data_IF_796885243301
#
_entry.id   IF_796885243301
#
_cell.length_a   1.000
_cell.length_b   1.000
_cell.length_c   1.000
_cell.angle_alpha   90.00
_cell.angle_beta   90.00
_cell.angle_gamma   90.00
#
_symmetry.space_group_name_H-M   'P 1'
#
loop_
_entity.id
_entity.type
_entity.pdbx_description
1 polymer ?
#
# COMPACT_ATOMS: atom_id res chain seq x y z
N UNK A 1 15.53 22.21 6.64
CA UNK A 1 15.97 21.04 7.70
C UNK A 1 17.05 20.41 6.57
N UNK A 2 18.36 20.85 6.38
CA UNK A 2 19.11 19.59 5.08
C UNK A 2 19.46 18.32 5.32
N UNK A 3 18.19 17.87 4.50
CA UNK A 3 18.81 16.13 3.75
C UNK A 3 20.10 16.04 4.17
N UNK A 4 20.84 15.35 4.98
CA UNK A 4 22.53 15.07 4.68
C UNK A 4 22.63 14.47 3.14
N UNK A 5 23.81 14.51 2.35
CA UNK A 5 23.80 13.94 1.49
C UNK A 5 23.78 12.44 1.67
N UNK A 6 22.65 12.13 1.50
CA UNK A 6 22.00 10.35 0.94
C UNK A 6 22.47 9.77 -0.07
N UNK A 7 23.61 9.30 0.13
CA UNK A 7 23.88 8.23 -1.25
C UNK A 7 24.43 9.04 -2.48
N UNK A 8 25.21 9.92 -2.60
CA UNK A 8 25.76 10.28 -4.04
C UNK A 8 26.53 9.75 -4.48
N UNK A 9 26.45 9.19 -5.52
CA UNK A 9 26.98 8.40 -6.58
C UNK A 9 27.84 6.91 -6.27
N UNK A 10 28.08 5.67 -6.22
CA UNK A 10 28.71 4.79 -6.67
C UNK A 10 27.64 3.44 -6.43
N UNK A 11 26.98 3.08 -7.79
CA UNK A 11 26.07 1.83 -7.45
C UNK A 11 26.89 0.64 -7.96
N UNK A 12 28.61 0.60 -7.60
CA UNK A 12 29.47 -0.87 -8.04
C UNK A 12 30.21 -0.31 -6.39
N UNK A 13 29.86 -1.76 -5.82
CA UNK A 13 31.14 -2.26 -4.61
C UNK A 13 30.46 -1.76 -3.08
N UNK A 14 29.70 -0.74 -3.18
CA UNK A 14 29.18 -0.59 -1.55
C UNK A 14 28.71 -1.50 -0.81
N UNK A 15 29.26 -2.33 0.44
CA UNK A 15 28.83 -2.72 0.93
C UNK A 15 28.09 -2.13 2.59
N UNK A 16 26.70 -2.65 3.04
CA UNK A 16 25.72 -2.14 3.91
C UNK A 16 25.50 -2.94 4.44
N UNK A 17 25.55 -2.52 6.07
CA UNK A 17 24.81 -2.95 7.38
C UNK A 17 23.26 -2.83 7.48
N UNK A 18 23.08 -4.42 7.03
CA UNK A 18 21.76 -4.17 7.40
C UNK A 18 20.86 -5.78 8.46
N UNK A 19 20.68 -4.90 9.57
CA UNK A 19 20.23 -6.18 10.02
C UNK A 19 21.06 -6.73 10.97
N UNK A 20 22.53 -6.40 11.42
CA UNK A 20 23.29 -7.56 11.79
C UNK A 20 24.22 -7.67 10.33
N UNK A 21 23.68 -7.69 8.73
CA UNK A 21 24.27 -8.79 7.93
C UNK A 21 24.80 -7.72 6.97
N UNK A 22 26.33 -7.57 6.60
CA UNK A 22 26.32 -7.30 5.35
C UNK A 22 25.73 -6.98 4.09
N UNK A 23 24.90 -6.41 3.75
CA UNK A 23 24.65 -7.06 2.00
C UNK A 23 25.07 -5.31 1.02
N UNK A 24 24.74 -6.12 -0.21
CA UNK A 24 25.50 -5.11 -1.37
C UNK A 24 24.33 -4.03 -1.85
N UNK A 25 22.73 -4.22 -1.14
CA UNK A 25 22.11 -3.05 -0.65
C UNK A 25 21.68 -2.66 0.51
N UNK A 26 21.34 -1.03 1.15
CA UNK A 26 20.77 -1.12 2.24
C UNK A 26 19.68 -1.67 2.86
N UNK A 27 18.76 -2.07 2.23
CA UNK A 27 17.67 -2.71 2.70
C UNK A 27 18.12 -4.59 2.24
N UNK A 28 16.54 -5.08 2.96
CA UNK A 28 16.28 -6.63 3.39
C UNK A 28 14.57 -6.59 3.19
N UNK A 29 14.18 -7.18 2.17
CA UNK A 29 13.06 -7.25 1.85
C UNK A 29 13.15 -8.90 2.51
N UNK A 30 11.83 -9.37 3.90
CA UNK A 30 11.92 -9.29 4.89
C UNK A 30 10.60 -10.79 4.43
N UNK A 31 9.48 -9.99 4.41
CA UNK A 31 8.49 -11.09 4.23
C UNK A 31 7.29 -10.14 3.10
N UNK A 32 6.47 -10.81 2.39
CA UNK A 32 4.99 -9.92 1.99
C UNK A 32 4.49 -8.94 3.23
N UNK A 33 4.07 -7.88 2.50
CA UNK A 33 3.10 -7.03 3.52
C UNK A 33 1.88 -7.32 3.57
N UNK A 34 1.08 -5.86 3.17
CA UNK A 34 -0.43 -5.83 3.03
C UNK A 34 -0.28 -6.41 1.55
N UNK A 35 -1.72 -6.63 0.96
CA UNK A 35 -2.41 -6.45 -0.55
C UNK A 35 -3.44 -5.77 -0.30
N UNK A 36 -3.57 -5.46 -1.66
CA UNK A 36 -5.10 -4.56 -2.25
C UNK A 36 -5.88 -5.02 -2.91
N UNK A 37 -6.76 -4.36 -3.39
CA UNK A 37 -7.79 -4.81 -4.42
C UNK A 37 -8.62 -3.68 -4.37
N UNK A 38 -8.76 -3.04 -6.15
CA UNK A 38 -10.42 -1.98 -5.71
C UNK A 38 -11.58 -3.17 -6.56
N UNK A 39 -12.25 -2.68 -5.53
CA UNK A 39 -13.90 -3.24 -5.66
C UNK A 39 -14.67 -2.76 -6.43
N UNK A 40 -15.67 -2.80 -7.02
CA UNK A 40 -16.73 -2.10 -7.31
C UNK A 40 -17.31 -2.02 -6.09
N UNK A 41 -17.63 -2.78 -5.29
CA UNK A 41 -18.64 -2.99 -4.28
C UNK A 41 -18.16 -3.02 -2.51
N UNK A 42 -17.43 -2.19 -1.90
CA UNK A 42 -16.67 -2.66 -0.71
C UNK A 42 -17.56 -3.26 0.28
N UNK A 43 -18.72 -2.70 0.30
CA UNK A 43 -19.48 -3.61 1.41
C UNK A 43 -20.29 -4.66 1.13
N UNK A 44 -20.44 -5.23 -0.31
CA UNK A 44 -20.52 -6.52 -0.36
C UNK A 44 -19.19 -7.32 -0.44
N UNK A 45 -17.75 -6.82 -0.48
CA UNK A 45 -16.64 -6.94 -0.45
C UNK A 45 -16.58 -7.30 1.21
N UNK A 46 -16.62 -6.27 2.13
CA UNK A 46 -16.67 -6.69 4.10
C UNK A 46 -17.40 -8.28 3.67
N UNK A 47 -18.16 -7.95 3.68
CA UNK A 47 -19.67 -8.95 3.96
C UNK A 47 -18.61 -10.41 3.13
N UNK A 48 -18.24 -10.37 2.20
CA UNK A 48 -17.34 -11.81 1.61
C UNK A 48 -16.56 -12.37 2.45
N UNK A 49 -15.41 -10.75 2.80
CA UNK A 49 -14.08 -11.18 3.38
C UNK A 49 -13.97 -11.66 5.07
N UNK A 50 -14.77 -10.59 5.33
CA UNK A 50 -14.90 -10.39 6.84
C UNK A 50 -15.97 -11.70 7.13
N UNK A 51 -17.09 -12.00 7.10
CA UNK A 51 -18.23 -13.17 7.28
C UNK A 51 -17.67 -14.22 7.33
N UNK A 52 -17.09 -14.20 5.32
CA UNK A 52 -16.86 -15.74 5.19
C UNK A 52 -15.30 -15.80 5.10
N UNK A 53 -14.31 -15.01 5.38
CA UNK A 53 -12.79 -15.38 5.33
C UNK A 53 -12.58 -15.10 6.51
N UNK A 54 -12.91 -14.65 7.39
CA UNK A 54 -12.53 -13.95 8.83
C UNK A 54 -12.05 -13.08 8.94
N UNK A 55 -11.58 -12.22 8.00
CA UNK A 55 -10.74 -10.88 8.54
C UNK A 55 -11.37 -10.13 8.99
N UNK A 56 -10.97 -9.19 9.84
CA UNK A 56 -11.43 -8.44 10.59
C UNK A 56 -10.85 -6.54 9.78
N UNK A 57 -11.88 -5.76 9.49
CA UNK A 57 -11.80 -4.01 9.56
C UNK A 57 -10.90 -3.70 10.65
N UNK A 58 -10.08 -2.98 10.39
CA UNK A 58 -9.03 -2.53 11.29
C UNK A 58 -9.70 -1.21 11.31
N UNK A 59 -9.69 -0.16 9.96
CA UNK A 59 -10.01 1.02 9.96
C UNK A 59 -10.41 0.85 8.44
N UNK A 60 -11.96 2.08 8.45
CA UNK A 60 -12.74 2.41 7.30
C UNK A 60 -11.97 3.92 6.77
N UNK A 61 -11.96 3.73 5.41
CA UNK A 61 -11.69 4.68 4.81
C UNK A 61 -12.45 5.52 3.89
N UNK A 62 -12.83 6.79 3.98
CA UNK A 62 -13.65 7.76 3.21
C UNK A 62 -12.37 8.60 1.87
N UNK A 63 -12.81 7.82 0.50
CA UNK A 63 -12.41 8.78 -0.11
C UNK A 63 -13.15 10.29 -0.85
N UNK A 64 -14.20 10.30 -0.29
CA UNK A 64 -15.04 11.34 -0.61
C UNK A 64 -15.15 12.88 -0.41
N UNK A 65 -14.43 13.07 0.94
CA UNK A 65 -13.81 14.39 1.04
C UNK A 65 -12.61 15.16 0.07
N UNK A 66 -11.93 13.58 -0.83
CA UNK A 66 -10.85 14.50 -1.35
C UNK A 66 -11.06 14.30 -2.45
N UNK A 67 -12.57 13.52 -3.67
CA UNK A 67 -13.04 13.96 -4.52
C UNK A 67 -13.31 15.44 -5.04
N UNK A 68 -12.88 15.82 -6.04
CA UNK A 68 -13.17 16.99 -6.56
C UNK A 68 -15.03 16.99 -7.01
N UNK A 69 -15.28 18.21 -6.66
CA UNK A 69 -16.81 18.80 -6.59
C UNK A 69 -17.44 18.31 -7.39
N UNK A 70 -17.36 18.33 -8.99
CA UNK A 70 -18.09 17.79 -9.81
C UNK A 70 -17.87 16.67 -10.30
N UNK A 71 -16.82 15.41 -9.38
CA UNK A 71 -16.62 14.03 -9.66
C UNK A 71 -17.81 13.46 -8.72
N UNK A 72 -18.33 14.12 -7.84
CA UNK A 72 -18.46 13.41 -6.37
C UNK A 72 -19.99 12.71 -6.77
N UNK A 73 -20.87 12.87 -7.79
CA UNK A 73 -22.11 12.33 -8.24
C UNK A 73 -21.54 11.46 -8.72
N UNK A 74 -20.32 11.28 -9.73
CA UNK A 74 -20.05 10.29 -11.01
C UNK A 74 -19.76 8.97 -10.41
N UNK A 75 -19.50 8.50 -9.08
CA UNK A 75 -19.09 7.54 -8.14
C UNK A 75 -20.12 7.51 -7.15
N UNK A 76 -19.94 5.71 -7.02
CA UNK A 76 -20.76 5.27 -6.27
C UNK A 76 -20.32 5.29 -4.74
N UNK A 77 -20.23 4.35 -3.94
CA UNK A 77 -19.22 4.35 -2.99
C UNK A 77 -18.18 4.97 -2.61
N UNK A 78 -17.66 5.27 -1.46
CA UNK A 78 -16.90 6.07 -1.22
C UNK A 78 -15.54 5.53 0.04
N UNK A 79 -16.74 5.06 0.58
CA UNK A 79 -15.46 4.06 1.26
C UNK A 79 -15.25 2.48 1.20
N UNK A 80 -13.60 2.80 1.52
CA UNK A 80 -13.05 2.05 1.88
C UNK A 80 -12.41 0.95 2.89
N UNK A 81 -11.94 -0.27 3.42
CA UNK A 81 -11.56 -0.94 4.19
C UNK A 81 -10.14 -1.36 3.99
N UNK A 82 -9.22 -1.06 5.28
CA UNK A 82 -8.28 -1.90 5.72
C UNK A 82 -8.96 -3.17 6.63
N UNK A 83 -8.37 -4.86 6.74
CA UNK A 83 -8.32 -5.54 7.07
C UNK A 83 -7.13 -6.46 7.49
N UNK A 84 -7.55 -6.84 8.37
CA UNK A 84 -6.56 -7.16 9.24
C UNK A 84 -6.82 -9.39 9.38
N UNK A 85 -5.66 -9.92 9.34
CA UNK A 85 -5.67 -11.41 10.26
C UNK A 85 -4.62 -11.26 11.25
N UNK A 86 -4.99 -12.31 12.17
CA UNK A 86 -4.14 -12.18 13.07
C UNK A 86 -4.28 -10.44 14.31
N UNK A 87 -2.42 -10.59 13.94
CA UNK A 87 -1.86 -8.96 15.01
C UNK A 87 -1.26 -8.18 14.13
N UNK A 88 -1.41 -8.29 12.88
CA UNK A 88 -1.36 -7.19 11.70
C UNK A 88 -1.95 -6.05 11.90
N UNK A 89 -1.54 -4.65 11.82
CA UNK A 89 -2.13 -3.63 11.29
C UNK A 89 -3.12 -3.76 10.76
N UNK A 90 -2.35 -3.99 9.15
CA UNK A 90 -3.45 -4.30 8.28
C UNK A 90 -3.04 -5.65 6.94
N UNK A 91 -3.30 -6.00 6.95
CA UNK A 91 -2.23 -7.78 5.49
C UNK A 91 -3.57 -7.51 4.71
N UNK A 92 -4.70 -6.82 4.34
CA UNK A 92 -5.93 -7.13 3.09
C UNK A 92 -6.18 -5.92 3.27
N UNK A 93 -6.12 -5.08 1.97
CA UNK A 93 -7.21 -3.91 1.88
C UNK A 93 -8.23 -3.57 0.28
N UNK A 94 -9.40 -3.28 0.82
CA UNK A 94 -10.29 -3.50 -0.59
C UNK A 94 -10.65 -2.02 -0.97
N UNK A 95 -11.06 -1.39 -1.67
CA UNK A 95 -10.98 0.14 -1.98
C UNK A 95 -12.27 -0.24 -2.89
N UNK A 96 -13.11 1.33 -2.72
CA UNK A 96 -13.97 1.88 -3.92
C UNK A 96 -13.07 1.52 -5.19
N UNK A 97 -13.05 1.59 -6.21
CA UNK A 97 -12.66 1.34 -7.61
C UNK A 97 -13.48 2.60 -8.31
N UNK A 98 -14.00 3.18 -8.43
CA UNK A 98 -14.54 4.18 -9.62
C UNK A 98 -14.10 5.76 -8.37
N UNK A 99 -14.03 5.56 -7.15
CA UNK A 99 -13.71 6.55 -6.31
C UNK A 99 -12.73 6.51 -6.19
N UNK A 100 -11.80 5.46 -6.13
CA UNK A 100 -9.75 5.67 -6.11
C UNK A 100 -9.59 5.57 -7.14
N UNK A 101 -10.16 5.75 -8.43
CA UNK A 101 -9.76 5.95 -10.10
C UNK A 101 -10.00 7.40 -9.82
N UNK A 102 -10.73 8.20 -9.72
CA UNK A 102 -11.05 9.77 -9.61
C UNK A 102 -9.53 10.52 -8.75
N UNK A 103 -9.17 9.99 -8.27
CA UNK A 103 -7.58 10.34 -7.34
C UNK A 103 -6.35 9.96 -7.75
N UNK A 104 -6.47 8.86 -8.72
CA UNK A 104 -5.29 7.90 -8.68
C UNK A 104 -5.83 7.40 -10.21
N UNK A 105 -5.55 8.18 -11.37
CA UNK A 105 -6.54 7.66 -12.96
C UNK A 105 -5.66 6.66 -13.11
N UNK A 106 -4.14 6.04 -12.93
CA UNK A 106 -2.69 5.43 -13.14
C UNK A 106 -4.00 4.08 -12.48
N UNK A 107 -4.18 3.80 -11.56
CA UNK A 107 -5.40 2.70 -10.93
C UNK A 107 -6.70 2.03 -11.96
N UNK A 108 -6.82 2.69 -12.88
CA UNK A 108 -7.56 2.20 -14.07
C UNK A 108 -6.68 0.96 -15.10
N UNK A 109 -6.88 -0.50 -14.79
CA UNK A 109 -6.25 -0.99 -15.19
C UNK A 109 -7.20 -2.06 -16.58
N UNK A 110 -6.65 -2.29 -17.64
CA UNK A 110 -7.73 -2.93 -18.41
C UNK A 110 -8.07 -3.95 -17.88
N UNK A 111 -7.73 -4.88 -17.24
CA UNK A 111 -7.57 -6.22 -16.68
C UNK A 111 -7.30 -5.98 -15.21
N UNK A 112 -7.92 -7.03 -14.03
CA UNK A 112 -7.54 -7.15 -12.98
C UNK A 112 -8.03 -5.72 -12.17
N UNK A 113 -7.84 -6.14 -10.64
CA UNK A 113 -8.44 -5.29 -9.66
C UNK A 113 -6.95 -4.58 -8.74
N UNK A 114 -5.86 -5.69 -8.52
CA UNK A 114 -4.69 -5.56 -7.51
C UNK A 114 -4.28 -3.80 -7.75
N UNK A 115 -4.39 -3.02 -7.06
CA UNK A 115 -4.10 -1.98 -6.48
C UNK A 115 -2.38 -2.23 -5.97
N UNK A 116 -2.14 -2.75 -4.88
CA UNK A 116 -0.81 -2.74 -4.31
C UNK A 116 -0.69 -3.97 -3.78
N UNK A 117 0.69 -4.50 -3.88
CA UNK A 117 1.63 -5.94 -3.47
C UNK A 117 3.23 -4.91 -2.67
N UNK A 118 2.82 -4.99 -1.56
CA UNK A 118 3.93 -4.64 -0.54
C UNK A 118 4.85 -5.90 0.24
N UNK A 119 5.95 -5.42 0.39
CA UNK A 119 7.11 -5.65 1.47
C UNK A 119 7.51 -5.45 2.48
N UNK A 120 7.60 -5.82 3.06
CA UNK A 120 8.05 -5.53 4.06
C UNK A 120 10.07 -5.40 5.11
N UNK A 121 10.38 -4.68 5.20
CA UNK A 121 11.49 -3.99 5.56
C UNK A 121 11.74 -4.22 7.02
N UNK A 122 13.11 -4.09 7.71
CA UNK A 122 13.04 -4.15 8.69
C UNK A 122 12.96 -2.94 10.12
N UNK A 123 13.05 -1.70 8.99
CA UNK A 123 13.37 -0.88 9.70
C UNK A 123 12.45 0.54 9.03
N UNK A 124 11.99 1.61 9.19
CA UNK A 124 11.94 2.84 8.55
C UNK A 124 13.18 3.07 7.80
N UNK A 125 14.19 3.47 7.84
CA UNK A 125 15.44 3.72 7.43
C UNK A 125 15.35 2.87 6.71
N UNK A 126 15.49 1.58 6.02
CA UNK A 126 15.59 0.59 5.15
C UNK A 126 15.05 0.85 4.40
N UNK A 127 13.44 1.71 4.57
CA UNK A 127 13.06 1.79 3.43
C UNK A 127 12.74 3.56 2.83
N UNK A 128 13.86 4.54 3.44
CA UNK A 128 14.16 5.49 2.99
C UNK A 128 15.51 5.23 1.88
N UNK A 129 16.29 4.19 2.62
CA UNK A 129 17.60 3.86 1.82
C UNK A 129 17.48 3.08 0.52
N UNK A 130 16.15 2.32 0.46
CA UNK A 130 16.11 1.75 -0.40
C UNK A 130 15.20 2.39 -1.70
N UNK A 131 14.57 3.63 -1.16
CA UNK A 131 13.90 4.66 -1.87
C UNK A 131 15.21 5.36 -2.75
N UNK A 132 16.28 5.43 -2.02
CA UNK A 132 17.18 6.59 -2.57
C UNK A 132 18.06 5.87 -3.29
N UNK A 133 18.13 4.12 -3.12
CA UNK A 133 19.10 3.54 -3.89
C UNK A 133 18.67 3.16 -5.53
N UNK A 134 17.15 3.50 -5.81
CA UNK A 134 16.72 3.16 -7.23
C UNK A 134 16.51 4.65 -7.52
#
# INVERSE_FOLDING_TARGET
MNKPERLTSAVAAAEFQVGGVIMRRPFRIRRLGHFGVNVTNPEKSKDFYCRLLGFRVSDPIDFGPRLPEDKRASVGTTVGYFSRHGTDHHSFVFFPKDAYAVLNPHSLKPSGTINQITWQVGSLQEVSDAFDWF
#
